data_IF_398980851262
#
_entry.id   IF_398980851262
#
_cell.length_a   1.000
_cell.length_b   1.000
_cell.length_c   1.000
_cell.angle_alpha   90.00
_cell.angle_beta   90.00
_cell.angle_gamma   90.00
#
_symmetry.space_group_name_H-M   'P 1'
#
loop_
_entity.id
_entity.type
_entity.pdbx_description
1 polymer ?
#
# COMPACT_ATOMS: atom_id res chain seq x y z
N UNK A 1 -44.36 4.23 63.16
CA UNK A 1 -44.08 3.15 63.31
C UNK A 1 -42.94 2.76 62.22
N UNK A 2 -41.92 2.37 62.65
CA UNK A 2 -40.63 2.41 62.65
C UNK A 2 -39.51 1.66 61.50
N UNK A 3 -38.31 2.14 61.38
CA UNK A 3 -37.15 2.54 62.21
C UNK A 3 -35.94 2.87 61.38
N UNK A 4 -35.10 3.65 61.78
CA UNK A 4 -33.57 3.14 62.35
C UNK A 4 -32.93 2.31 61.69
N UNK A 5 -31.54 2.12 61.01
CA UNK A 5 -30.62 3.22 62.15
C UNK A 5 -29.40 2.85 60.69
N UNK A 6 -28.18 3.91 61.33
CA UNK A 6 -27.32 3.99 61.19
C UNK A 6 -26.06 2.70 61.77
N UNK A 7 -24.62 3.27 61.48
CA UNK A 7 -23.35 2.81 61.35
C UNK A 7 -22.38 2.18 60.52
N UNK A 8 -21.37 3.16 60.40
CA UNK A 8 -19.77 2.89 61.12
C UNK A 8 -19.23 1.54 60.87
N UNK A 9 -18.05 1.08 60.33
CA UNK A 9 -16.98 1.64 60.34
C UNK A 9 -15.65 1.44 59.60
N UNK A 10 -14.43 2.08 59.68
CA UNK A 10 -13.33 1.42 58.51
C UNK A 10 -12.89 0.75 58.49
N UNK A 11 -12.38 -0.13 57.59
CA UNK A 11 -11.15 -1.29 57.84
C UNK A 11 -10.16 -1.40 57.33
N UNK A 12 -9.25 -0.72 58.59
CA UNK A 12 -7.40 -0.83 58.25
C UNK A 12 -6.76 -1.27 57.56
N UNK A 13 -5.84 -1.21 56.67
CA UNK A 13 -4.34 -1.19 57.17
C UNK A 13 -3.88 -2.77 56.66
N UNK A 14 -3.28 -3.28 55.45
CA UNK A 14 -2.06 -4.24 55.89
C UNK A 14 -0.99 -3.30 55.02
N UNK A 15 -0.01 -3.14 55.30
CA UNK A 15 1.55 -2.92 54.71
C UNK A 15 1.75 -4.45 54.41
N UNK A 16 2.38 -4.71 53.24
CA UNK A 16 3.40 -5.77 52.80
C UNK A 16 4.22 -5.31 51.98
N UNK A 17 5.44 -5.48 51.82
CA UNK A 17 6.92 -5.22 51.15
C UNK A 17 6.79 -4.57 49.60
N UNK A 18 7.17 -4.33 48.79
CA UNK A 18 8.68 -4.03 48.64
C UNK A 18 9.80 -5.02 47.99
N UNK A 19 9.94 -4.91 47.09
CA UNK A 19 11.38 -5.54 46.03
C UNK A 19 11.11 -5.31 44.82
N UNK A 20 11.94 -3.82 45.02
CA UNK A 20 12.76 -3.38 44.03
C UNK A 20 13.77 -4.37 43.36
N UNK A 21 14.51 -4.49 42.10
CA UNK A 21 16.11 -4.57 42.08
C UNK A 21 16.36 -3.74 40.96
N UNK A 22 16.95 -2.99 41.86
CA UNK A 22 17.85 -1.88 41.21
C UNK A 22 19.35 -2.21 40.00
N UNK A 23 20.18 -2.08 39.45
CA UNK A 23 20.97 -2.96 38.19
C UNK A 23 22.16 -2.72 39.00
N UNK A 24 22.59 -4.25 38.52
CA UNK A 24 23.92 -4.32 38.21
C UNK A 24 24.70 -4.18 36.67
N UNK A 25 25.82 -3.08 36.68
CA UNK A 25 26.52 -2.87 35.77
C UNK A 25 27.66 -3.61 36.39
N UNK A 26 28.31 -4.62 34.97
CA UNK A 26 29.46 -4.88 34.76
C UNK A 26 29.78 -5.15 33.26
N UNK A 27 30.46 -4.22 32.39
CA UNK A 27 31.20 -4.95 31.71
C UNK A 27 31.84 -5.91 31.30
N UNK A 28 31.66 -6.70 29.06
CA UNK A 28 32.63 -7.50 29.00
C UNK A 28 32.38 -7.91 27.35
N UNK A 29 32.90 -7.18 26.49
CA UNK A 29 33.15 -7.71 25.21
C UNK A 29 32.89 -8.95 24.46
N UNK A 30 31.57 -7.86 23.66
CA UNK A 30 32.01 -8.30 21.88
C UNK A 30 32.01 -9.87 21.53
N UNK A 31 30.66 -10.89 21.27
CA UNK A 31 31.07 -11.70 19.91
C UNK A 31 29.40 -11.92 19.42
N UNK A 32 29.35 -11.43 18.31
CA UNK A 32 28.40 -11.47 16.94
C UNK A 32 27.16 -12.93 17.12
N UNK A 33 26.49 -12.91 17.54
CA UNK A 33 25.70 -13.65 17.33
C UNK A 33 24.13 -13.77 17.00
N UNK A 34 23.37 -13.77 16.05
CA UNK A 34 21.77 -13.47 15.89
C UNK A 34 20.92 -14.30 17.06
N UNK A 35 20.25 -13.26 17.69
CA UNK A 35 19.48 -13.85 18.18
C UNK A 35 17.73 -13.88 17.71
N UNK A 36 16.80 -14.92 17.32
CA UNK A 36 15.52 -15.02 16.57
C UNK A 36 14.86 -14.47 17.95
N UNK A 37 13.58 -13.83 17.59
CA UNK A 37 12.78 -14.26 18.77
C UNK A 37 11.47 -14.93 18.45
N UNK A 38 10.83 -15.79 19.11
CA UNK A 38 9.85 -16.96 18.67
C UNK A 38 9.03 -16.66 19.58
N UNK A 39 7.62 -16.00 19.12
CA UNK A 39 6.39 -16.07 20.18
C UNK A 39 5.70 -17.55 19.71
N UNK A 40 5.83 -17.94 21.28
CA UNK A 40 4.91 -19.61 21.41
C UNK A 40 3.47 -20.03 21.25
N UNK A 41 2.62 -19.94 20.55
CA UNK A 41 1.19 -20.23 20.90
C UNK A 41 1.01 -22.05 20.31
N UNK A 42 0.50 -22.55 20.92
CA UNK A 42 0.54 -24.46 21.02
C UNK A 42 -0.67 -24.38 21.24
N UNK A 43 -1.09 -24.77 19.83
CA UNK A 43 -2.11 -26.23 20.05
C UNK A 43 -2.06 -26.98 18.12
N UNK A 44 -1.77 -27.76 18.83
CA UNK A 44 -1.84 -29.31 17.67
C UNK A 44 -1.13 -29.09 16.20
N UNK A 45 -0.16 -29.72 16.17
CA UNK A 45 0.26 -31.06 14.72
C UNK A 45 0.71 -30.25 13.79
N UNK A 46 1.69 -29.72 12.96
CA UNK A 46 2.66 -30.01 12.45
C UNK A 46 3.23 -28.81 11.85
N UNK A 47 4.68 -28.58 12.08
CA UNK A 47 5.90 -28.06 12.07
C UNK A 47 6.12 -28.12 10.52
N UNK A 48 5.79 -27.06 9.70
CA UNK A 48 6.06 -26.22 8.61
C UNK A 48 6.92 -25.16 8.50
N UNK A 49 8.25 -25.21 8.82
CA UNK A 49 9.20 -24.32 8.44
C UNK A 49 8.79 -23.54 6.89
N UNK A 50 8.49 -22.65 7.60
CA UNK A 50 8.07 -21.43 6.23
C UNK A 50 9.40 -20.69 6.87
N UNK A 51 10.63 -20.52 5.74
CA UNK A 51 11.76 -19.86 5.87
C UNK A 51 10.85 -18.71 4.30
N UNK A 52 10.99 -17.46 4.99
CA UNK A 52 10.61 -16.33 4.33
C UNK A 52 12.10 -16.39 3.82
N UNK A 53 12.06 -16.22 2.52
CA UNK A 53 13.65 -15.71 1.46
C UNK A 53 13.41 -14.17 1.39
N UNK A 54 14.18 -13.88 2.18
CA UNK A 54 14.02 -12.45 2.48
C UNK A 54 15.07 -11.93 1.60
N UNK A 55 15.52 -12.40 -0.10
CA UNK A 55 17.01 -12.00 -0.66
C UNK A 55 16.53 -11.78 -1.99
N UNK A 56 15.57 -11.44 -1.90
CA UNK A 56 15.09 -10.59 -3.41
C UNK A 56 15.22 -8.96 -2.87
N UNK A 57 16.27 -8.28 -2.69
CA UNK A 57 16.72 -7.14 -2.73
C UNK A 57 17.56 -6.83 -1.81
N UNK A 58 18.73 -6.28 -2.39
CA UNK A 58 20.21 -6.53 -1.96
C UNK A 58 21.24 -6.91 -2.77
N UNK A 59 21.57 -6.59 -4.06
CA UNK A 59 23.08 -6.66 -4.52
C UNK A 59 23.60 -6.73 -3.62
N UNK A 60 25.28 -7.11 -2.93
CA UNK A 60 26.01 -6.31 -2.02
C UNK A 60 27.31 -5.70 -2.79
N UNK A 61 26.72 -5.95 -4.17
CA UNK A 61 28.57 -5.64 -5.06
C UNK A 61 28.47 -3.82 -5.77
N UNK A 62 27.71 -3.06 -4.83
CA UNK A 62 27.55 -1.39 -5.17
C UNK A 62 28.67 -0.89 -4.53
N UNK A 63 29.91 -1.37 -3.91
CA UNK A 63 30.54 -0.46 -3.55
C UNK A 63 31.77 -0.04 -4.39
N UNK A 64 31.66 1.00 -5.22
CA UNK A 64 31.97 1.97 -6.25
C UNK A 64 31.40 2.78 -6.99
N UNK A 65 31.48 4.28 -6.24
CA UNK A 65 30.82 5.85 -7.29
C UNK A 65 29.13 5.94 -7.01
N UNK A 66 28.83 5.49 -5.82
CA UNK A 66 27.27 5.79 -5.57
C UNK A 66 26.80 7.20 -5.97
N UNK A 67 27.49 7.95 -6.39
CA UNK A 67 27.13 9.23 -6.16
C UNK A 67 26.28 9.60 -7.94
N UNK A 68 26.88 9.43 -9.00
CA UNK A 68 26.78 9.76 -10.37
C UNK A 68 25.59 8.59 -10.84
N UNK A 69 25.87 7.73 -10.41
CA UNK A 69 24.43 6.45 -10.92
C UNK A 69 23.39 6.63 -10.19
N UNK A 70 23.37 7.01 -8.93
CA UNK A 70 21.89 8.11 -8.07
C UNK A 70 21.74 9.17 -8.81
N UNK A 71 21.96 10.03 -9.37
CA UNK A 71 21.72 11.00 -10.38
C UNK A 71 21.15 10.57 -11.80
N UNK A 72 21.70 9.70 -12.57
CA UNK A 72 21.27 8.93 -13.23
C UNK A 72 19.83 8.57 -13.23
N UNK A 73 20.04 7.91 -12.71
CA UNK A 73 18.19 7.40 -12.34
C UNK A 73 16.94 8.49 -11.97
N UNK A 74 17.41 9.53 -11.83
CA UNK A 74 16.55 10.65 -11.60
C UNK A 74 16.58 11.45 -12.37
N UNK A 75 17.33 11.02 -13.60
CA UNK A 75 16.74 12.26 -14.07
C UNK A 75 16.00 11.53 -15.78
N UNK A 76 15.49 10.58 -15.97
CA UNK A 76 14.66 10.53 -17.17
C UNK A 76 12.96 9.50 -17.14
N UNK A 77 12.67 9.62 -15.96
CA UNK A 77 10.93 9.24 -15.18
C UNK A 77 10.52 10.45 -15.33
N UNK A 78 9.38 10.72 -15.84
CA UNK A 78 8.49 12.26 -15.77
C UNK A 78 7.38 11.04 -15.18
N UNK A 79 7.88 11.22 -13.66
CA UNK A 79 7.09 10.81 -12.10
C UNK A 79 5.29 10.46 -13.04
N UNK A 80 4.24 9.60 -12.76
CA UNK A 80 2.68 9.77 -12.69
C UNK A 80 1.94 9.38 -11.59
N UNK A 81 0.71 9.81 -11.77
CA UNK A 81 0.26 9.39 -10.30
C UNK A 81 0.34 7.74 -10.10
N UNK A 82 -0.06 7.54 -8.80
CA UNK A 82 0.22 6.03 -8.48
C UNK A 82 1.95 5.19 -8.69
N UNK A 83 3.06 6.30 -9.21
CA UNK A 83 4.38 5.92 -9.07
C UNK A 83 4.71 5.44 -7.93
N UNK A 84 5.35 4.16 -7.55
CA UNK A 84 6.11 4.61 -6.32
C UNK A 84 7.77 5.21 -5.67
N UNK A 85 7.45 5.74 -4.60
CA UNK A 85 8.41 7.08 -4.47
C UNK A 85 9.18 6.39 -2.94
N UNK A 86 10.82 6.28 -3.14
CA UNK A 86 11.12 5.73 -2.18
C UNK A 86 12.00 7.15 -1.75
N UNK A 87 12.21 7.20 -0.36
CA UNK A 87 12.48 8.80 0.07
C UNK A 87 13.76 8.03 0.73
N UNK A 88 14.16 9.18 0.87
CA UNK A 88 15.30 8.97 2.07
C UNK A 88 15.01 8.64 3.90
N UNK A 89 15.51 7.86 4.00
CA UNK A 89 14.92 7.64 5.56
C UNK A 89 15.67 8.92 6.60
N UNK A 90 16.21 9.80 6.10
CA UNK A 90 17.07 10.97 6.86
C UNK A 90 16.13 12.08 6.40
N UNK A 91 15.22 11.67 5.52
CA UNK A 91 14.80 13.15 4.75
C UNK A 91 13.46 13.75 6.00
N UNK A 92 13.75 15.03 6.03
CA UNK A 92 12.88 15.56 6.59
C UNK A 92 11.38 15.97 5.63
N UNK A 93 10.29 15.65 6.07
CA UNK A 93 8.63 15.32 5.38
C UNK A 93 7.75 16.27 6.15
N UNK A 94 6.54 16.27 5.85
CA UNK A 94 5.88 17.03 6.73
C UNK A 94 4.16 16.09 6.53
N UNK A 95 3.81 16.32 7.40
CA UNK A 95 2.25 15.18 7.46
C UNK A 95 1.23 16.27 7.25
N UNK A 96 0.22 16.46 6.32
CA UNK A 96 -0.82 16.81 6.33
C UNK A 96 -2.42 16.56 7.08
N UNK A 97 -2.20 15.32 7.75
CA UNK A 97 -3.36 14.44 8.20
C UNK A 97 -3.70 15.67 9.70
N UNK A 98 -5.15 15.70 9.83
CA UNK A 98 -5.99 16.62 10.97
C UNK A 98 -6.04 15.60 12.01
N UNK A 99 -4.96 14.23 12.12
CA UNK A 99 -5.35 13.05 13.24
C UNK A 99 -4.60 14.15 13.90
N UNK A 100 -5.38 13.21 15.63
CA UNK A 100 -4.56 13.43 17.22
C UNK A 100 -3.77 13.69 17.35
N UNK A 101 -2.97 12.35 16.85
CA UNK A 101 -1.39 12.11 17.14
C UNK A 101 -0.45 12.48 16.33
N UNK A 102 -0.13 13.32 16.01
CA UNK A 102 1.17 13.59 14.98
C UNK A 102 2.28 13.01 15.39
N UNK A 103 2.99 13.18 16.46
CA UNK A 103 4.13 12.27 16.98
C UNK A 103 4.14 10.96 16.40
N UNK A 104 3.16 9.90 16.93
CA UNK A 104 3.08 9.08 16.45
C UNK A 104 3.07 8.40 15.20
N UNK A 105 2.21 9.47 14.26
CA UNK A 105 3.09 9.39 12.82
C UNK A 105 3.96 9.51 12.16
N UNK A 106 4.44 10.42 12.70
CA UNK A 106 5.52 10.90 12.65
C UNK A 106 6.64 9.61 12.14
N UNK A 107 6.60 9.00 13.65
CA UNK A 107 7.67 7.72 14.30
C UNK A 107 7.23 6.53 13.08
N UNK A 108 6.22 6.27 12.86
CA UNK A 108 5.65 4.98 11.52
C UNK A 108 6.56 5.32 10.38
N UNK A 109 6.17 6.23 10.22
CA UNK A 109 6.41 7.08 8.31
C UNK A 109 7.64 7.08 8.72
N UNK A 110 9.10 7.48 9.46
CA UNK A 110 10.48 7.16 9.90
C UNK A 110 10.56 5.63 9.90
N UNK A 111 9.96 4.85 10.93
CA UNK A 111 10.34 3.69 10.48
C UNK A 111 9.39 2.75 8.82
N UNK A 112 8.39 3.26 8.14
CA UNK A 112 8.48 2.85 7.23
C UNK A 112 9.81 3.30 6.23
N UNK A 113 10.32 4.44 6.40
CA UNK A 113 11.10 4.99 5.33
C UNK A 113 12.64 4.10 5.74
N UNK A 114 13.06 3.39 6.56
CA UNK A 114 14.04 2.81 7.25
C UNK A 114 13.88 1.35 6.99
N UNK A 115 12.69 1.01 7.21
CA UNK A 115 12.31 -0.60 5.90
C UNK A 115 12.53 -0.32 4.79
N UNK A 116 12.47 0.98 3.43
CA UNK A 116 12.89 1.02 2.52
C UNK A 116 11.69 0.81 1.64
N UNK A 117 10.74 1.45 2.21
CA UNK A 117 8.84 1.14 1.38
C UNK A 117 8.83 2.52 1.09
N UNK A 118 8.15 2.22 0.02
CA UNK A 118 8.01 3.39 -0.96
C UNK A 118 6.65 4.30 -0.41
N UNK A 119 6.08 5.28 -0.79
CA UNK A 119 5.03 5.99 -1.20
C UNK A 119 4.24 5.68 -2.25
N UNK A 120 3.35 6.22 -2.59
CA UNK A 120 2.15 6.76 -3.52
C UNK A 120 2.81 7.94 -4.06
N UNK A 121 3.12 8.08 -5.53
CA UNK A 121 3.06 9.77 -6.12
C UNK A 121 1.57 10.19 -6.34
N UNK A 122 1.60 11.50 -5.77
CA UNK A 122 -0.06 11.51 -5.38
C UNK A 122 -0.28 12.79 -6.71
N UNK A 123 -1.26 13.55 -6.46
CA UNK A 123 -1.59 14.86 -7.03
C UNK A 123 -0.63 16.15 -6.93
N UNK A 124 -0.40 16.76 -8.02
CA UNK A 124 1.12 17.81 -7.50
C UNK A 124 0.36 19.08 -7.30
N UNK A 125 -0.88 19.11 -7.34
CA UNK A 125 -1.98 20.61 -7.16
C UNK A 125 -1.00 21.28 -6.03
N UNK A 126 -0.76 22.76 -6.25
CA UNK A 126 -0.89 23.84 -4.86
C UNK A 126 0.32 23.64 -4.34
N UNK A 127 2.01 23.08 -4.73
CA UNK A 127 2.91 23.05 -4.74
C UNK A 127 3.80 24.15 -4.70
N UNK A 128 5.07 24.21 -3.66
CA UNK A 128 6.35 25.04 -3.96
C UNK A 128 6.73 24.64 -5.00
N UNK A 129 8.00 25.12 -5.18
CA UNK A 129 8.60 24.41 -6.16
C UNK A 129 9.82 23.81 -5.50
N UNK A 130 10.07 22.78 -6.00
CA UNK A 130 10.78 21.40 -5.14
C UNK A 130 9.93 20.28 -4.43
N UNK A 131 9.09 20.34 -3.61
CA UNK A 131 8.16 19.67 -3.20
C UNK A 131 7.31 18.96 -3.95
N UNK A 132 7.13 17.88 -3.28
CA UNK A 132 6.37 16.70 -4.28
C UNK A 132 5.27 16.21 -2.55
N UNK A 133 3.60 15.84 -3.49
CA UNK A 133 2.59 15.91 -2.95
C UNK A 133 2.99 13.94 -2.63
N UNK A 134 2.50 13.38 -1.77
CA UNK A 134 2.88 11.82 -1.53
C UNK A 134 1.64 11.05 -0.56
N UNK A 135 1.21 10.15 -1.16
CA UNK A 135 0.44 9.32 -0.05
C UNK A 135 1.23 8.55 0.43
N UNK A 136 0.36 7.82 1.62
CA UNK A 136 0.86 6.92 2.61
C UNK A 136 0.40 6.46 3.50
N UNK A 137 -0.84 4.82 2.89
CA UNK A 137 -1.56 4.16 3.91
C UNK A 137 -0.05 3.79 4.95
N UNK A 138 -0.87 3.92 6.60
CA UNK A 138 -0.45 3.65 7.71
C UNK A 138 -1.07 1.87 8.47
N UNK A 139 -1.23 1.28 8.90
CA UNK A 139 -1.74 0.46 10.23
C UNK A 139 -1.39 1.46 11.39
N UNK A 140 -2.35 1.92 12.34
CA UNK A 140 -2.48 3.07 12.77
C UNK A 140 -3.21 2.22 14.23
N UNK A 141 -3.15 2.09 15.58
CA UNK A 141 -3.83 1.70 16.26
C UNK A 141 -5.22 0.50 15.73
N UNK A 142 -4.45 -0.32 14.84
CA UNK A 142 -5.12 -1.52 13.84
C UNK A 142 -6.11 -0.93 13.36
N UNK A 143 -6.30 0.29 12.74
CA UNK A 143 -7.12 0.58 11.52
C UNK A 143 -5.94 1.40 10.17
N UNK A 144 -6.46 1.38 8.92
CA UNK A 144 -5.76 1.44 8.08
C UNK A 144 -6.29 3.05 8.13
N UNK A 145 -5.19 3.72 7.76
CA UNK A 145 -4.75 5.36 7.69
C UNK A 145 -4.62 5.79 6.64
N UNK A 146 -5.04 6.17 5.19
CA UNK A 146 -4.14 7.69 4.62
C UNK A 146 -3.89 8.40 4.74
N UNK A 147 -2.56 8.85 5.06
CA UNK A 147 -1.76 10.03 5.10
C UNK A 147 -1.59 10.80 3.51
N UNK A 148 -1.92 12.22 3.75
CA UNK A 148 -0.79 12.69 2.77
C UNK A 148 0.40 13.51 3.77
N UNK A 149 1.51 13.37 2.87
CA UNK A 149 2.57 13.89 3.04
C UNK A 149 3.29 14.59 1.99
N UNK A 150 4.15 15.42 2.88
CA UNK A 150 5.08 16.30 1.55
C UNK A 150 6.80 15.97 1.87
N UNK A 151 7.82 16.22 0.86
CA UNK A 151 8.83 15.47 1.10
C UNK A 151 9.78 16.69 -0.17
N UNK A 152 10.33 17.13 -0.46
CA UNK A 152 11.76 17.86 -1.24
C UNK A 152 11.74 16.59 -2.28
N UNK A 153 11.62 17.25 -3.45
CA UNK A 153 12.30 16.48 -4.66
C UNK A 153 13.50 15.96 -4.09
N UNK A 154 14.51 16.57 -4.17
CA UNK A 154 16.08 16.17 -3.93
C UNK A 154 15.89 14.97 -2.85
N UNK A 155 14.90 14.88 -2.12
CA UNK A 155 15.09 13.61 -1.03
C UNK A 155 14.54 12.00 -1.36
N UNK A 156 14.03 12.23 -2.90
CA UNK A 156 13.54 11.12 -3.27
C UNK A 156 14.73 10.33 -3.87
N UNK A 157 14.77 9.28 -4.12
CA UNK A 157 16.35 8.14 -4.25
C UNK A 157 15.50 7.46 -5.39
N UNK A 158 14.65 7.17 -5.93
CA UNK A 158 13.98 6.75 -7.07
C UNK A 158 12.45 6.81 -7.43
N UNK A 159 12.44 6.51 -8.24
CA UNK A 159 10.64 6.36 -8.50
C UNK A 159 10.85 5.19 -9.03
N UNK A 160 9.45 4.49 -9.06
CA UNK A 160 9.25 3.20 -10.20
C UNK A 160 7.68 2.72 -10.22
N UNK A 161 7.76 2.12 -11.09
CA UNK A 161 6.40 2.01 -11.90
C UNK A 161 5.70 1.11 -10.31
N UNK A 162 4.12 1.23 -10.45
CA UNK A 162 3.26 -0.10 -9.74
C UNK A 162 3.88 -1.45 -10.55
N UNK A 163 4.21 -2.47 -9.60
CA UNK A 163 3.78 -4.01 -9.79
C UNK A 163 2.85 -4.45 -10.84
N UNK A 164 3.44 -4.63 -12.09
CA UNK A 164 2.65 -5.55 -13.07
C UNK A 164 2.11 -7.00 -12.21
N UNK A 165 0.53 -7.52 -12.72
CA UNK A 165 0.21 -8.48 -12.38
C UNK A 165 0.91 -9.75 -12.44
N UNK A 166 1.93 -9.53 -13.38
CA UNK A 166 2.33 -11.06 -13.91
C UNK A 166 3.59 -11.16 -12.96
N UNK A 167 4.28 -9.66 -11.91
CA UNK A 167 5.29 -9.76 -11.43
C UNK A 167 4.91 -9.87 -9.86
N UNK A 168 3.32 -10.36 -9.55
CA UNK A 168 2.84 -10.39 -8.67
C UNK A 168 3.07 -11.66 -8.53
N UNK A 169 3.43 -12.93 -8.93
CA UNK A 169 3.06 -13.94 -9.63
C UNK A 169 3.33 -15.03 -7.92
N UNK A 170 4.35 -14.68 -7.23
CA UNK A 170 4.40 -15.64 -5.51
C UNK A 170 3.31 -14.94 -5.01
N UNK A 171 2.56 -14.02 -4.99
CA UNK A 171 1.97 -13.31 -4.12
C UNK A 171 0.63 -13.99 -4.17
N UNK A 172 -0.11 -14.57 -3.05
CA UNK A 172 -1.21 -15.01 -2.87
C UNK A 172 -2.30 -14.39 -2.84
N UNK A 173 -3.48 -14.00 -4.06
CA UNK A 173 -4.28 -13.02 -4.03
C UNK A 173 -5.74 -13.83 -2.93
N UNK A 174 -5.06 -14.82 -2.68
CA UNK A 174 -6.73 -15.49 -1.74
C UNK A 174 -6.67 -15.41 -0.65
N UNK A 175 -6.35 -14.45 -0.06
CA UNK A 175 -6.04 -13.49 1.15
C UNK A 175 -7.79 -13.28 1.70
N UNK A 176 -8.18 -13.95 2.53
CA UNK A 176 -10.03 -14.28 2.24
C UNK A 176 -10.78 -13.95 1.46
N UNK A 177 -11.09 -14.49 1.16
CA UNK A 177 -12.51 -14.27 0.02
C UNK A 177 -13.78 -13.59 0.77
N UNK A 178 -14.19 -12.60 0.13
CA UNK A 178 -15.22 -12.11 0.81
C UNK A 178 -16.52 -12.77 1.07
N UNK A 179 -16.48 -14.37 0.48
CA UNK A 179 -17.72 -15.08 1.62
C UNK A 179 -17.31 -15.66 2.37
N UNK A 180 -15.89 -16.04 3.28
CA UNK A 180 -15.58 -16.72 4.15
C UNK A 180 -15.51 -17.79 3.52
N UNK A 181 -15.46 -18.54 2.00
CA UNK A 181 -14.79 -19.91 1.95
C UNK A 181 -13.63 -19.61 2.13
N UNK A 182 -13.18 -21.21 2.68
CA UNK A 182 -11.73 -21.19 2.44
C UNK A 182 -11.00 -21.85 1.35
N UNK A 183 -10.42 -21.02 0.42
CA UNK A 183 -9.82 -21.18 -0.73
C UNK A 183 -7.78 -21.97 -0.30
N UNK A 184 -8.21 -23.00 -0.57
CA UNK A 184 -6.41 -23.61 -0.48
C UNK A 184 -5.24 -22.62 -0.39
N UNK A 185 -4.79 -22.48 0.17
CA UNK A 185 -3.34 -21.36 0.07
C UNK A 185 -2.81 -21.68 -1.14
N UNK A 186 -2.34 -20.53 -2.15
CA UNK A 186 -1.06 -20.50 -2.81
C UNK A 186 -2.34 -20.82 -4.68
N UNK A 187 -3.60 -21.04 -4.29
CA UNK A 187 -4.35 -20.89 -5.66
C UNK A 187 -4.32 -20.17 -6.36
N UNK A 188 -4.33 -18.97 -5.75
CA UNK A 188 -4.26 -17.72 -6.29
C UNK A 188 -2.85 -16.73 -6.62
N UNK A 189 -1.96 -17.71 -6.47
CA UNK A 189 -0.40 -17.80 -7.04
C UNK A 189 -0.50 -17.67 -8.91
N UNK A 190 0.21 -16.64 -9.22
CA UNK A 190 0.37 -16.69 -10.77
C UNK A 190 -0.83 -16.39 -11.45
N UNK A 191 -1.97 -15.47 -10.87
CA UNK A 191 -3.16 -15.16 -11.81
C UNK A 191 -2.97 -14.98 -12.48
N UNK A 192 -2.42 -13.73 -12.88
CA UNK A 192 -1.62 -13.07 -14.07
C UNK A 192 -1.73 -13.92 -14.93
N UNK A 193 -0.26 -14.42 -15.13
CA UNK A 193 0.43 -15.48 -16.35
C UNK A 193 -1.18 -16.46 -16.56
N UNK A 194 -1.45 -17.20 -15.37
CA UNK A 194 -2.94 -18.27 -15.68
C UNK A 194 -3.94 -17.76 -16.24
N UNK A 195 -4.82 -16.67 -16.24
CA UNK A 195 -6.05 -16.51 -16.36
C UNK A 195 -6.06 -14.50 -17.29
N UNK A 196 -5.15 -14.45 -17.74
CA UNK A 196 -4.69 -13.06 -17.83
C UNK A 196 -3.64 -12.64 -19.06
N UNK A 197 -2.91 -14.10 -19.86
CA UNK A 197 -1.99 -14.37 -19.71
C UNK A 197 -1.11 -12.86 -20.97
N UNK A 198 -2.71 -12.23 -21.83
CA UNK A 198 -2.00 -11.51 -22.70
C UNK A 198 -2.12 -10.35 -22.39
N UNK A 199 -2.46 -10.01 -21.25
CA UNK A 199 -2.50 -8.60 -20.37
C UNK A 199 -2.44 -8.13 -18.97
N UNK A 200 -1.71 -9.27 -18.68
CA UNK A 200 -1.47 -8.87 -17.29
C UNK A 200 0.20 -8.42 -17.02
N UNK A 201 0.71 -8.17 -18.05
CA UNK A 201 1.43 -6.66 -18.47
C UNK A 201 1.55 -5.22 -18.60
N UNK A 202 -0.03 -5.05 -19.22
CA UNK A 202 -0.65 -4.06 -18.58
C UNK A 202 -1.48 -4.03 -17.46
N UNK A 203 -1.70 -4.42 -16.57
CA UNK A 203 -2.33 -4.34 -15.69
C UNK A 203 -1.25 -4.85 -14.22
N UNK A 204 -2.10 -2.86 -13.63
CA UNK A 204 -1.08 -3.14 -11.99
C UNK A 204 -1.88 -2.99 -11.14
N UNK A 205 -1.01 -3.28 -10.21
CA UNK A 205 -1.68 -3.68 -8.43
C UNK A 205 -1.66 -2.12 -7.87
N UNK A 206 -2.35 -1.22 -7.10
CA UNK A 206 -2.19 -0.80 -6.50
C UNK A 206 -3.31 -0.89 -5.04
N UNK A 207 -3.31 0.32 -4.49
CA UNK A 207 -4.32 0.42 -3.13
C UNK A 207 -3.68 -0.76 -2.10
N UNK A 208 -5.20 -1.26 -1.22
CA UNK A 208 -4.20 -1.93 -0.04
C UNK A 208 -3.54 -3.47 -0.68
N UNK A 209 -3.53 -3.77 -1.61
CA UNK A 209 -2.96 -5.43 -2.12
C UNK A 209 -1.35 -5.16 -2.31
N UNK A 210 -0.76 -3.93 -3.11
CA UNK A 210 0.27 -3.26 -3.39
C UNK A 210 1.05 -3.24 -1.94
N UNK A 211 0.39 -2.67 -0.76
CA UNK A 211 0.78 -2.15 0.44
C UNK A 211 1.20 -3.68 1.63
N UNK A 212 0.23 -4.60 1.32
CA UNK A 212 0.50 -5.53 2.09
C UNK A 212 1.65 -6.90 1.10
N UNK A 213 1.48 -6.51 -0.06
CA UNK A 213 2.78 -7.17 -1.07
C UNK A 213 3.85 -6.38 -0.71
N UNK A 214 4.09 -5.24 -0.73
CA UNK A 214 5.54 -4.62 -0.46
C UNK A 214 5.89 -4.35 1.04
N UNK A 215 5.07 -4.64 2.29
CA UNK A 215 5.27 -4.51 3.95
C UNK A 215 5.25 -5.70 4.22
N UNK A 216 4.41 -6.55 4.18
CA UNK A 216 3.96 -7.66 4.93
C UNK A 216 3.18 -7.64 5.48
N UNK A 217 2.99 -6.40 5.62
CA UNK A 217 1.66 -6.15 6.90
C UNK A 217 -0.19 -6.64 6.57
N UNK A 218 -0.92 -6.11 7.14
CA UNK A 218 -2.30 -7.15 7.09
C UNK A 218 -2.62 -5.70 6.53
N UNK A 219 -2.98 -5.20 5.24
CA UNK A 219 -3.74 -4.45 4.74
C UNK A 219 -5.06 -4.42 3.90
N UNK A 220 -5.06 -5.84 3.58
CA UNK A 220 -5.96 -6.92 2.86
C UNK A 220 -7.52 -7.47 4.03
N UNK A 221 -8.12 -6.99 4.71
CA UNK A 221 -8.98 -7.92 4.81
C UNK A 221 -10.28 -8.74 3.09
N UNK A 222 -11.28 -9.41 4.16
CA UNK A 222 -12.29 -9.74 3.55
C UNK A 222 -13.07 -8.74 2.42
N UNK A 223 -13.43 -7.73 3.31
CA UNK A 223 -14.22 -6.68 2.62
C UNK A 223 -13.99 -5.61 1.69
N UNK A 224 -12.29 -5.84 1.58
CA UNK A 224 -11.50 -4.80 1.03
C UNK A 224 -11.27 -5.22 -0.72
N UNK A 225 -11.47 -4.19 -1.32
CA UNK A 225 -11.36 -3.76 -3.04
C UNK A 225 -10.20 -4.38 -3.58
N UNK A 226 -10.01 -5.00 -4.96
CA UNK A 226 -8.74 -5.21 -5.44
C UNK A 226 -8.51 -3.69 -6.42
N UNK A 227 -7.91 -2.61 -6.20
CA UNK A 227 -7.41 -1.89 -7.02
C UNK A 227 -6.53 -1.85 -8.16
N UNK A 228 -6.92 -1.94 -9.29
CA UNK A 228 -6.14 -2.11 -10.25
C UNK A 228 -6.14 -0.71 -11.79
N UNK A 229 -5.08 -0.82 -11.89
CA UNK A 229 -5.15 0.43 -12.90
C UNK A 229 -4.27 -0.38 -14.53
N UNK A 230 -4.96 -0.02 -14.90
CA UNK A 230 -5.14 -1.02 -16.58
C UNK A 230 -4.69 0.35 -17.35
N UNK A 231 -3.51 -0.68 -18.22
CA UNK A 231 -3.13 0.73 -19.52
C UNK A 231 -4.12 -0.08 -20.69
N UNK A 232 -4.88 1.62 -21.11
CA UNK A 232 -5.65 1.45 -22.08
C UNK A 232 -4.72 0.76 -23.25
N UNK A 233 -5.82 -0.31 -24.18
CA UNK A 233 -4.78 -0.61 -25.30
C UNK A 233 -5.91 -0.80 -26.25
N UNK A 234 -6.57 -0.22 -26.58
CA UNK A 234 -7.90 0.00 -27.86
C UNK A 234 -9.12 -1.44 -27.48
N UNK A 235 -9.24 -1.05 -26.57
CA UNK A 235 -10.56 -1.70 -26.40
C UNK A 235 -11.65 -1.33 -26.41
N UNK A 236 -12.83 -1.85 -26.46
CA UNK A 236 -14.07 -0.89 -26.79
C UNK A 236 -14.16 -1.22 -25.47
N UNK A 237 -15.47 -0.80 -25.13
CA UNK A 237 -16.32 -0.32 -23.74
C UNK A 237 -16.95 -1.92 -23.60
N UNK A 238 -17.90 -2.56 -24.10
CA UNK A 238 -18.05 -4.06 -23.83
C UNK A 238 -16.61 -4.82 -23.96
N UNK A 239 -15.55 -4.89 -24.30
CA UNK A 239 -14.60 -5.56 -24.08
C UNK A 239 -13.96 -5.20 -22.36
N UNK A 240 -13.80 -3.91 -22.28
CA UNK A 240 -13.08 -3.32 -21.07
C UNK A 240 -14.41 -3.77 -19.91
N UNK A 241 -15.69 -3.85 -20.14
CA UNK A 241 -16.69 -4.68 -18.60
C UNK A 241 -16.39 -6.05 -18.82
N UNK A 242 -16.27 -6.67 -19.99
CA UNK A 242 -16.37 -8.30 -19.93
C UNK A 242 -14.49 -8.62 -19.21
N UNK A 243 -13.57 -7.78 -19.42
CA UNK A 243 -12.03 -7.93 -18.46
C UNK A 243 -12.81 -7.80 -17.30
N UNK A 244 -13.45 -6.66 -16.47
CA UNK A 244 -13.59 -6.02 -15.57
C UNK A 244 -14.54 -7.24 -14.78
N UNK A 245 -15.29 -7.72 -15.02
CA UNK A 245 -16.30 -8.97 -15.09
C UNK A 245 -15.42 -9.87 -14.98
N UNK A 246 -14.94 -10.53 -15.75
CA UNK A 246 -13.69 -11.74 -15.35
C UNK A 246 -12.77 -11.39 -14.04
N UNK A 247 -12.09 -10.06 -14.28
CA UNK A 247 -11.19 -10.10 -13.07
C UNK A 247 -12.21 -10.34 -11.26
N UNK A 248 -13.19 -9.66 -11.90
CA UNK A 248 -13.91 -9.55 -10.43
C UNK A 248 -14.49 -10.96 -9.95
N UNK A 249 -14.86 -11.83 -10.94
CA UNK A 249 -14.92 -13.41 -10.99
C UNK A 249 -13.74 -14.29 -10.54
N UNK A 250 -12.54 -13.84 -11.38
CA UNK A 250 -11.47 -14.57 -11.03
C UNK A 250 -10.80 -14.35 -9.85
N UNK A 251 -10.33 -13.00 -9.08
CA UNK A 251 -10.26 -13.05 -7.55
C UNK A 251 -11.24 -12.98 -6.67
N UNK A 252 -13.02 -12.95 -7.36
CA UNK A 252 -13.83 -13.42 -6.05
C UNK A 252 -14.38 -12.14 -5.78
N UNK A 253 -14.01 -11.12 -5.97
CA UNK A 253 -13.90 -9.72 -5.26
C UNK A 253 -14.04 -8.75 -5.71
N UNK A 254 -14.93 -7.36 -5.42
CA UNK A 254 -15.02 -6.25 -6.23
C UNK A 254 -13.56 -5.94 -7.11
N UNK A 255 -13.67 -5.16 -8.02
CA UNK A 255 -12.03 -4.49 -8.69
C UNK A 255 -12.88 -3.22 -8.74
N UNK A 256 -12.17 -2.56 -8.05
CA UNK A 256 -11.83 -0.70 -8.11
C UNK A 256 -10.88 -0.72 -9.20
N UNK A 257 -10.65 0.59 -9.52
CA UNK A 257 -9.67 0.82 -10.47
C UNK A 257 -10.00 2.18 -11.67
N UNK A 258 -8.55 2.36 -11.98
CA UNK A 258 -8.41 3.55 -13.17
C UNK A 258 -8.01 3.02 -14.58
N UNK A 259 -8.76 3.57 -15.39
CA UNK A 259 -8.04 3.53 -16.88
C UNK A 259 -6.58 4.55 -17.21
N UNK A 260 -5.80 4.20 -17.37
CA UNK A 260 -4.16 5.22 -18.13
C UNK A 260 -4.70 5.16 -19.30
N UNK A 261 -4.88 6.00 -19.96
CA UNK A 261 -5.08 6.70 -21.51
C UNK A 261 -3.61 7.25 -21.61
N UNK A 262 -2.86 7.11 -22.81
CA UNK A 262 -1.82 7.30 -22.26
C UNK A 262 -1.39 8.64 -22.62
N UNK A 263 -1.01 9.60 -22.28
CA UNK A 263 -0.54 10.78 -22.94
C UNK A 263 -2.28 12.07 -22.58
N UNK A 264 -3.01 11.18 -21.96
CA UNK A 264 -4.22 12.03 -21.79
C UNK A 264 -4.71 11.83 -19.70
N UNK A 265 -4.48 10.79 -19.25
CA UNK A 265 -4.87 10.66 -18.08
C UNK A 265 -5.16 9.38 -17.32
N UNK A 266 -6.00 9.60 -16.22
CA UNK A 266 -6.96 8.07 -15.67
C UNK A 266 -8.41 8.27 -15.12
N UNK A 267 -8.71 7.57 -15.52
CA UNK A 267 -10.31 7.57 -15.48
C UNK A 267 -10.61 6.34 -14.70
N UNK A 268 -11.86 6.57 -13.72
CA UNK A 268 -11.81 5.64 -12.99
C UNK A 268 -12.86 4.50 -13.77
N UNK A 269 -12.47 3.20 -13.78
CA UNK A 269 -13.26 2.22 -14.34
C UNK A 269 -14.89 2.05 -14.53
N UNK A 270 -15.52 2.43 -13.11
CA UNK A 270 -16.64 2.50 -13.03
C UNK A 270 -17.20 3.99 -13.99
N UNK A 271 -16.36 4.98 -13.94
CA UNK A 271 -17.08 6.18 -14.58
C UNK A 271 -16.83 6.15 -16.08
N UNK A 272 -16.31 5.44 -16.65
CA UNK A 272 -16.09 4.52 -17.93
C UNK A 272 -16.92 3.76 -18.67
N UNK A 273 -17.30 2.84 -17.56
CA UNK A 273 -18.41 2.03 -18.34
C UNK A 273 -19.85 2.47 -17.87
N UNK A 274 -20.30 3.16 -17.10
CA UNK A 274 -21.39 3.85 -17.17
C UNK A 274 -21.51 5.27 -18.15
N UNK A 275 -22.35 4.68 -18.66
CA UNK A 275 -22.35 5.83 -20.16
C UNK A 275 -24.14 6.70 -19.39
N UNK A 276 -24.62 6.87 -18.37
CA UNK A 276 -25.55 7.76 -18.08
C UNK A 276 -24.84 9.25 -18.05
N UNK A 277 -23.54 9.29 -17.20
CA UNK A 277 -22.50 10.55 -17.22
C UNK A 277 -22.52 10.83 -18.59
N UNK A 278 -22.30 12.08 -19.55
CA UNK A 278 -22.24 12.90 -20.35
C UNK A 278 -20.41 13.78 -20.34
N UNK A 279 -20.46 13.46 -19.23
CA UNK A 279 -18.75 14.41 -18.45
C UNK A 279 -18.22 12.68 -17.52
N UNK A 280 -16.72 12.83 -17.71
CA UNK A 280 -16.32 12.20 -16.78
C UNK A 280 -15.08 12.55 -16.27
N UNK A 281 -14.70 12.13 -15.26
CA UNK A 281 -13.55 12.66 -14.27
C UNK A 281 -12.24 12.21 -14.77
N UNK A 282 -11.61 13.09 -15.08
CA UNK A 282 -10.16 12.64 -15.72
C UNK A 282 -8.89 13.30 -15.03
N UNK A 283 -8.09 12.55 -14.23
CA UNK A 283 -6.97 12.36 -13.20
C UNK A 283 -5.66 12.41 -13.82
N UNK A 284 -5.58 13.75 -13.55
CA UNK A 284 -3.79 13.42 -14.25
C UNK A 284 -2.71 13.64 -12.68
N UNK A 285 -1.58 14.02 -13.28
CA UNK A 285 -0.45 14.45 -11.97
C UNK A 285 -0.80 15.47 -11.37
N UNK A 286 -1.61 16.53 -12.04
CA UNK A 286 -1.25 18.43 -11.96
C UNK A 286 -3.27 18.47 -11.37
N UNK A 287 -3.94 17.79 -12.24
CA UNK A 287 -5.33 18.28 -12.13
C UNK A 287 -6.16 16.93 -12.03
N UNK A 288 -7.55 17.16 -11.57
CA UNK A 288 -8.75 16.96 -11.55
C UNK A 288 -9.67 17.34 -12.44
N UNK A 289 -10.04 17.02 -13.45
CA UNK A 289 -11.28 17.76 -14.46
C UNK A 289 -12.42 16.81 -14.90
N UNK A 290 -13.16 17.56 -15.28
CA UNK A 290 -14.51 17.00 -15.86
C UNK A 290 -14.45 17.15 -17.62
N UNK A 291 -14.05 16.05 -18.35
CA UNK A 291 -13.98 16.18 -20.18
C UNK A 291 -15.69 15.79 -20.15
N UNK A 292 -15.86 15.79 -21.26
CA UNK A 292 -17.00 15.47 -22.21
C UNK A 292 -16.04 14.18 -22.82
N UNK A 293 -17.34 13.21 -22.87
CA UNK A 293 -16.95 11.87 -23.41
C UNK A 293 -16.47 11.42 -24.69
N UNK A 294 -17.13 12.67 -25.72
CA UNK A 294 -16.94 12.97 -26.95
C UNK A 294 -15.75 13.19 -27.53
N UNK A 295 -14.79 14.28 -26.20
CA UNK A 295 -13.49 14.15 -26.33
C UNK A 295 -12.43 13.06 -26.09
N UNK A 296 -12.83 12.19 -25.23
CA UNK A 296 -12.33 10.95 -25.02
C UNK A 296 -12.61 9.98 -26.42
N UNK A 297 -13.44 9.75 -26.62
CA UNK A 297 -14.06 9.22 -27.82
C UNK A 297 -13.27 9.61 -29.26
N UNK A 298 -13.26 10.86 -29.42
CA UNK A 298 -12.64 11.51 -30.52
C UNK A 298 -11.12 11.14 -30.69
N UNK A 299 -10.11 10.84 -29.52
CA UNK A 299 -8.99 10.29 -29.35
C UNK A 299 -8.83 8.66 -29.19
N UNK A 300 -9.97 8.30 -28.34
CA UNK A 300 -9.62 6.74 -28.32
C UNK A 300 -11.04 5.97 -29.20
N UNK A 301 -11.24 6.11 -30.39
CA UNK A 301 -12.36 5.98 -31.39
C UNK A 301 -13.38 4.61 -31.21
N UNK A 302 -12.40 3.12 -30.44
CA UNK A 302 -12.98 2.22 -30.24
C UNK A 302 -13.99 2.18 -28.92
N UNK A 303 -13.49 2.91 -28.40
CA UNK A 303 -14.97 3.59 -26.73
C UNK A 303 -15.98 3.80 -27.39
N UNK A 304 -16.53 4.23 -28.75
CA UNK A 304 -17.80 4.61 -29.08
C UNK A 304 -18.03 3.34 -29.32
N UNK A 305 -19.49 3.44 -28.78
CA UNK A 305 -20.85 2.20 -28.94
C UNK A 305 -21.36 2.90 -30.14
N UNK A 306 -21.49 1.97 -31.00
CA UNK A 306 -22.35 1.86 -32.16
C UNK A 306 -23.74 1.87 -31.64
#
# INVERSE_FOLDING_TARGET
MPSRSLGTEPGRLRDVASSTPQPERERGLARRKGISISCHSRVGGNLLLIEHNSNAIMDPRLRGDDSAQRFHDKLNINPQRHDLVFADPNSEFRIHSCQTNQAQLYEQVRAWFARGLPCIYARQSGLNNGDLNLGLPLIAAGQKQRIGLQLREDAVLRYQSLPKLNEMESFDFSLLPSNGEKVPEGRMRGVGSKFFPDICHSISVYGSFLFHYLSGQPYVNEASDLDLLIEYSDYSLAELNELVAKLAKVFNRTIDGEIRFAGLGDVAVQELVDLSARQILLKTRDSVELIARTVLYERYPSLQTD
#
